data_IF_969098930897
#
_entry.id   IF_969098930897
#
_cell.length_a   1.000
_cell.length_b   1.000
_cell.length_c   1.000
_cell.angle_alpha   90.00
_cell.angle_beta   90.00
_cell.angle_gamma   90.00
#
_symmetry.space_group_name_H-M   'P 1'
#
loop_
_entity.id
_entity.type
_entity.pdbx_description
1 polymer ?
#
# COMPACT_ATOMS: atom_id res chain seq x y z
N UNK A 1 4.78 -18.70 22.26
CA UNK A 1 3.62 -18.97 20.47
C UNK A 1 4.00 -17.27 20.58
N UNK A 2 4.59 -16.67 19.76
CA UNK A 2 4.67 -15.74 18.97
C UNK A 2 3.17 -15.59 17.96
N UNK A 3 2.23 -15.24 18.11
CA UNK A 3 1.73 -14.44 17.38
C UNK A 3 2.18 -13.35 16.42
N UNK A 4 2.75 -14.39 15.29
CA UNK A 4 2.82 -12.82 13.95
C UNK A 4 1.67 -12.31 13.74
N UNK A 5 1.80 -10.98 14.15
CA UNK A 5 0.82 -10.06 14.20
C UNK A 5 0.57 -9.75 12.86
N UNK A 6 -0.98 -9.84 12.08
CA UNK A 6 -1.36 -9.32 10.38
C UNK A 6 -0.41 -8.09 10.53
N UNK A 7 0.28 -7.45 9.41
CA UNK A 7 1.23 -6.51 9.28
C UNK A 7 -0.07 -6.06 7.79
N UNK A 8 -0.14 -4.86 7.71
CA UNK A 8 -1.06 -3.99 6.94
C UNK A 8 -0.08 -2.73 6.20
N UNK A 9 0.20 -3.06 4.79
CA UNK A 9 1.22 -2.56 4.18
C UNK A 9 0.69 -1.71 2.89
N UNK A 10 0.58 -0.50 3.49
CA UNK A 10 -0.19 0.43 1.96
C UNK A 10 0.53 0.95 1.40
N UNK A 11 0.66 1.59 -0.02
CA UNK A 11 1.69 1.85 -0.80
C UNK A 11 0.89 3.02 -1.01
N UNK A 12 1.45 4.18 -0.69
CA UNK A 12 0.94 5.43 -0.97
C UNK A 12 1.61 6.33 -2.00
N UNK A 13 0.87 7.17 -2.54
CA UNK A 13 1.55 8.29 -3.60
C UNK A 13 0.64 9.17 -4.26
N UNK A 14 1.33 10.23 -5.14
CA UNK A 14 0.26 10.83 -5.92
C UNK A 14 -0.64 10.24 -6.83
N UNK A 15 -1.55 10.56 -7.07
CA UNK A 15 -2.43 10.15 -8.34
C UNK A 15 -1.35 10.21 -9.54
N UNK A 16 -1.21 8.65 -10.20
CA UNK A 16 -0.63 8.24 -11.49
C UNK A 16 0.99 7.74 -10.45
N UNK A 17 1.20 7.85 -9.53
CA UNK A 17 2.45 7.51 -8.75
C UNK A 17 3.10 6.39 -9.40
N UNK A 18 2.36 5.35 -9.95
CA UNK A 18 3.25 3.83 -10.48
C UNK A 18 2.57 2.62 -9.32
N UNK A 19 1.83 3.13 -7.88
CA UNK A 19 1.46 2.56 -6.78
C UNK A 19 0.94 0.71 -7.82
N UNK A 20 -0.23 1.09 -8.44
CA UNK A 20 -0.48 -0.34 -9.44
C UNK A 20 0.48 -0.80 -9.53
N UNK A 21 1.30 -0.19 -10.98
CA UNK A 21 2.33 -0.94 -11.25
C UNK A 21 3.73 -1.68 -10.25
N UNK A 22 3.67 -0.83 -9.33
CA UNK A 22 4.29 -1.59 -8.08
C UNK A 22 3.92 -2.48 -7.30
N UNK A 23 2.43 -2.71 -6.98
CA UNK A 23 1.97 -3.82 -6.50
C UNK A 23 1.78 -5.01 -7.93
N UNK A 24 1.71 -4.53 -8.98
CA UNK A 24 2.27 -5.34 -9.92
C UNK A 24 3.53 -6.60 -10.20
N UNK A 25 4.35 -5.45 -10.36
CA UNK A 25 5.67 -5.84 -9.94
C UNK A 25 6.45 -6.77 -8.67
N UNK A 26 6.12 -6.12 -7.70
CA UNK A 26 5.87 -6.88 -6.10
C UNK A 26 5.37 -8.55 -6.13
N UNK A 27 4.43 -8.47 -6.82
CA UNK A 27 3.60 -9.78 -7.07
C UNK A 27 3.51 -10.24 -8.56
N UNK A 28 4.09 -10.00 -9.47
CA UNK A 28 4.24 -10.47 -10.26
C UNK A 28 3.13 -11.01 -10.83
N UNK A 29 1.94 -10.55 -10.87
CA UNK A 29 0.37 -10.41 -11.12
C UNK A 29 0.26 -8.88 -11.95
N UNK A 30 -0.53 -9.15 -13.49
CA UNK A 30 -0.97 -7.95 -14.01
C UNK A 30 -2.17 -7.61 -13.30
N UNK A 31 -3.39 -8.54 -13.23
CA UNK A 31 -4.95 -7.94 -12.47
C UNK A 31 -5.13 -8.70 -11.32
N UNK A 32 -5.40 -8.21 -10.47
CA UNK A 32 -5.78 -8.90 -9.39
C UNK A 32 -7.27 -9.46 -8.84
N UNK A 33 -7.91 -9.52 -9.83
CA UNK A 33 -9.22 -9.99 -9.70
C UNK A 33 -9.70 -11.41 -9.89
N UNK A 34 -10.88 -12.29 -9.74
CA UNK A 34 -11.72 -11.72 -8.05
C UNK A 34 -11.73 -11.96 -7.37
N UNK A 35 -10.97 -13.12 -6.85
CA UNK A 35 -10.82 -13.57 -4.94
C UNK A 35 -9.25 -13.22 -4.59
N UNK A 36 -9.66 -12.54 -3.18
CA UNK A 36 -8.53 -12.04 -2.59
C UNK A 36 -8.26 -12.96 -1.68
N UNK A 37 -7.52 -14.52 -2.53
CA UNK A 37 -7.45 -15.26 -1.55
C UNK A 37 -5.21 -15.19 -1.29
N UNK A 38 -5.20 -15.73 -0.08
CA UNK A 38 -3.67 -15.28 -0.31
C UNK A 38 -3.24 -15.88 -1.21
N UNK A 39 -1.96 -15.08 -1.36
CA UNK A 39 -0.78 -15.12 -2.54
C UNK A 39 0.57 -15.44 -1.78
N UNK A 40 1.24 -16.13 -2.39
CA UNK A 40 3.12 -16.12 -2.05
C UNK A 40 3.56 -15.39 -3.33
N UNK A 41 4.72 -15.11 -3.08
CA UNK A 41 5.43 -13.95 -3.71
C UNK A 41 7.09 -14.95 -3.72
N UNK A 42 7.78 -14.92 -4.98
CA UNK A 42 9.22 -15.95 -5.06
C UNK A 42 9.93 -15.18 -3.96
N UNK A 43 9.99 -14.03 -3.67
CA UNK A 43 11.17 -13.21 -3.02
C UNK A 43 10.82 -13.46 -0.87
N UNK A 44 9.76 -14.13 -1.12
CA UNK A 44 9.14 -14.26 0.57
C UNK A 44 8.14 -15.16 0.58
N UNK A 45 8.88 -16.66 0.87
CA UNK A 45 7.65 -17.54 0.66
C UNK A 45 6.97 -18.27 1.83
N UNK A 46 7.74 -17.55 2.92
CA UNK A 46 7.08 -18.09 3.84
C UNK A 46 5.48 -17.18 4.08
N UNK A 47 5.68 -16.12 3.94
CA UNK A 47 4.20 -15.26 4.30
C UNK A 47 3.12 -15.33 3.14
N UNK A 48 2.45 -14.90 3.49
CA UNK A 48 1.33 -14.69 2.31
C UNK A 48 0.17 -13.38 2.44
N UNK A 49 -0.29 -12.57 1.56
CA UNK A 49 -0.47 -11.47 0.85
C UNK A 49 -1.88 -12.00 0.53
N UNK A 50 -2.81 -10.61 1.51
CA UNK A 50 -3.81 -9.98 0.46
C UNK A 50 -3.83 -8.76 0.13
N UNK A 51 -3.60 -8.73 -1.33
CA UNK A 51 -3.64 -6.84 -2.04
C UNK A 51 -5.11 -6.92 -2.80
N UNK A 52 -5.42 -5.69 -1.80
CA UNK A 52 -6.90 -5.09 -1.84
C UNK A 52 -6.96 -3.72 -3.02
N UNK A 53 -6.85 -4.29 -4.00
CA UNK A 53 -6.91 -3.12 -5.17
C UNK A 53 -8.00 -2.61 -6.11
N UNK A 54 -8.44 -1.59 -6.38
CA UNK A 54 -9.67 -0.86 -6.73
C UNK A 54 -8.98 -0.58 -8.26
N UNK A 55 -10.22 -0.18 -8.86
CA UNK A 55 -9.94 0.67 -10.49
C UNK A 55 -9.43 1.70 -9.85
N UNK A 56 -8.32 2.03 -10.93
CA UNK A 56 -7.64 3.42 -10.81
C UNK A 56 -8.64 4.36 -11.93
N UNK A 57 -9.58 4.25 -12.77
CA UNK A 57 -10.45 4.84 -13.43
C UNK A 57 -11.71 5.75 -12.94
N UNK A 58 -12.46 4.25 -12.12
CA UNK A 58 -13.59 5.08 -11.31
C UNK A 58 -13.02 5.44 -9.74
N UNK A 59 -12.13 5.41 -9.02
CA UNK A 59 -11.95 5.04 -7.32
C UNK A 59 -12.26 6.36 -7.19
N UNK A 60 -13.48 5.48 -5.71
CA UNK A 60 -13.80 6.13 -4.85
C UNK A 60 -13.43 5.77 -3.29
N UNK A 61 -13.41 6.77 -2.72
CA UNK A 61 -12.27 6.09 -1.72
C UNK A 61 -13.36 5.17 -0.71
N UNK A 62 -14.93 5.97 -0.74
CA UNK A 62 -15.67 4.94 0.16
C UNK A 62 -15.88 3.61 -0.21
N UNK A 63 -15.98 3.13 -1.23
CA UNK A 63 -16.03 1.97 -1.92
C UNK A 63 -14.81 1.04 -1.83
N UNK A 64 -13.62 1.60 -1.77
CA UNK A 64 -12.46 0.87 -1.74
C UNK A 64 -12.62 0.66 -0.36
N UNK A 65 -13.01 1.89 0.79
CA UNK A 65 -13.36 1.13 2.23
C UNK A 65 -13.96 0.03 2.43
N UNK A 66 -15.26 0.39 2.18
CA UNK A 66 -16.05 -1.30 1.98
C UNK A 66 -15.41 -2.33 1.73
N UNK A 67 -14.71 -2.12 0.37
CA UNK A 67 -13.95 -3.27 0.14
C UNK A 67 -12.96 -3.85 1.16
N UNK A 68 -11.44 -2.77 1.42
CA UNK A 68 -10.90 -3.44 2.49
C UNK A 68 -11.37 -3.82 3.94
N UNK A 69 -12.70 -2.70 4.52
CA UNK A 69 -13.66 -4.01 5.35
C UNK A 69 -14.11 -4.99 5.37
N UNK A 70 -14.52 -5.10 4.18
CA UNK A 70 -14.72 -6.60 3.72
C UNK A 70 -13.98 -7.92 3.57
N UNK A 71 -12.75 -7.46 2.83
CA UNK A 71 -11.37 -8.45 2.61
C UNK A 71 -11.30 -8.60 4.09
N UNK A 72 -10.76 -7.53 5.19
CA UNK A 72 -10.25 -7.99 5.88
C UNK A 72 -10.89 -8.39 7.07
N UNK A 73 -12.20 -8.42 7.39
CA UNK A 73 -13.35 -9.65 8.04
C UNK A 73 -13.25 -10.36 7.33
N UNK A 74 -13.24 -10.77 6.44
CA UNK A 74 -13.18 -12.72 5.59
C UNK A 74 -12.04 -13.08 6.12
N UNK A 75 -10.55 -11.94 6.55
CA UNK A 75 -9.58 -12.73 6.51
C UNK A 75 -8.55 -12.65 7.88
N UNK A 76 -9.66 -12.34 9.37
CA UNK A 76 -9.10 -12.05 10.38
C UNK A 76 -8.61 -12.75 10.68
N UNK A 77 -8.96 -14.04 10.65
CA UNK A 77 -8.44 -15.33 11.14
C UNK A 77 -7.60 -15.73 10.90
N UNK A 78 -6.55 -15.53 9.48
CA UNK A 78 -5.99 -16.22 8.60
C UNK A 78 -4.47 -15.23 9.16
N UNK A 79 -3.85 -16.02 9.11
CA UNK A 79 -1.90 -15.84 8.99
C UNK A 79 -1.66 -14.96 7.99
N UNK A 80 -2.01 -13.81 7.39
CA UNK A 80 -1.61 -13.12 6.58
C UNK A 80 -1.34 -11.78 6.55
N UNK A 81 -0.81 -11.22 5.55
CA UNK A 81 -0.63 -9.47 5.76
C UNK A 81 -1.48 -9.24 4.39
N UNK A 82 -1.57 -7.76 4.53
CA UNK A 82 -2.54 -7.17 3.66
C UNK A 82 -1.69 -5.95 2.88
N UNK A 83 -2.25 -5.91 1.72
CA UNK A 83 -1.65 -5.00 0.60
C UNK A 83 -2.57 -3.95 0.47
N UNK A 84 -2.46 -2.30 0.48
CA UNK A 84 -3.74 -2.08 -0.57
C UNK A 84 -3.09 -0.75 -1.13
N UNK A 85 -2.90 -0.12 -2.26
CA UNK A 85 -2.72 1.16 -2.94
C UNK A 85 -3.39 2.60 -1.93
N UNK A 86 -3.12 3.31 -1.91
CA UNK A 86 -3.94 4.76 -1.72
C UNK A 86 -3.17 6.15 -2.07
N UNK A 87 -4.45 6.49 -3.13
CA UNK A 87 -3.62 8.21 -3.45
C UNK A 87 -3.44 9.17 -2.12
N UNK A 88 -2.76 10.01 -1.92
CA UNK A 88 -2.73 11.05 -0.81
C UNK A 88 -3.85 12.16 -1.64
N UNK A 89 -4.91 12.68 -0.84
CA UNK A 89 -6.13 13.25 -1.31
C UNK A 89 -6.84 13.51 0.46
N UNK A 90 -7.10 14.65 0.05
CA UNK A 90 -7.23 15.04 1.38
C UNK A 90 -8.60 16.83 1.17
N UNK A 91 -9.33 16.92 -0.08
CA UNK A 91 -9.63 17.79 -0.38
C UNK A 91 -11.82 17.48 -0.48
N UNK A 92 -11.98 16.37 0.17
CA UNK A 92 -13.60 16.22 0.44
C UNK A 92 -14.22 15.48 -0.88
N UNK A 93 -13.14 15.46 -2.02
CA UNK A 93 -13.63 14.88 -3.37
C UNK A 93 -13.98 13.57 -2.72
N UNK A 94 -14.52 12.69 -4.27
CA UNK A 94 -14.95 11.01 -3.63
C UNK A 94 -13.48 10.47 -3.71
N UNK A 95 -12.08 11.25 -4.13
CA UNK A 95 -11.10 10.50 -3.73
C UNK A 95 -10.59 10.48 -2.09
N UNK A 96 -11.04 11.43 -1.56
CA UNK A 96 -10.49 11.78 -0.20
C UNK A 96 -10.49 10.68 0.66
N UNK A 97 -9.22 10.47 1.34
CA UNK A 97 -8.80 8.88 2.14
C UNK A 97 -8.80 9.38 3.45
N UNK A 98 -9.57 10.43 4.17
CA UNK A 98 -9.55 10.39 5.74
C UNK A 98 -10.69 9.64 6.55
N UNK A 99 -11.36 8.70 6.08
CA UNK A 99 -11.96 7.43 6.68
C UNK A 99 -11.09 6.27 6.27
N UNK A 100 -10.36 6.36 5.51
CA UNK A 100 -9.53 4.61 4.93
C UNK A 100 -8.44 5.68 6.48
N UNK A 101 -8.00 6.11 6.31
CA UNK A 101 -7.09 6.55 7.60
C UNK A 101 -7.59 6.30 9.00
N UNK A 102 -8.30 7.19 9.31
CA UNK A 102 -9.58 6.67 9.93
C UNK A 102 -9.63 5.14 10.74
N UNK A 103 -10.29 4.13 9.33
CA UNK A 103 -10.23 2.64 9.87
C UNK A 103 -9.23 2.51 10.31
N UNK A 104 -8.10 2.58 9.23
CA UNK A 104 -6.58 1.73 9.31
C UNK A 104 -6.16 2.09 10.92
N UNK A 105 -5.85 3.66 11.76
CA UNK A 105 -5.79 3.45 12.77
C UNK A 105 -6.38 2.61 13.79
N UNK A 106 -7.73 2.30 13.78
CA UNK A 106 -8.42 1.67 14.51
C UNK A 106 -8.60 0.04 14.03
N UNK A 107 -7.53 -0.22 13.22
CA UNK A 107 -7.88 -1.74 13.14
C UNK A 107 -6.93 -2.52 13.81
N UNK A 108 -6.15 -2.42 14.68
CA UNK A 108 -5.66 -3.24 15.63
C UNK A 108 -4.50 -3.62 14.91
N UNK A 109 -4.17 -3.46 13.73
CA UNK A 109 -3.27 -4.15 12.99
C UNK A 109 -1.68 -3.02 13.08
N UNK A 110 -0.63 -3.55 12.44
CA UNK A 110 0.85 -2.92 12.41
C UNK A 110 0.80 -2.65 11.29
N UNK A 111 0.42 -1.23 10.98
CA UNK A 111 0.37 -0.59 9.40
C UNK A 111 1.59 -0.04 9.16
N UNK A 112 1.60 -0.01 7.63
CA UNK A 112 2.86 0.26 7.17
C UNK A 112 2.80 1.09 5.80
N UNK A 113 3.19 2.55 5.63
CA UNK A 113 3.04 3.29 4.42
C UNK A 113 4.03 3.36 4.09
N UNK A 114 4.41 2.92 2.90
CA UNK A 114 5.06 2.60 1.93
C UNK A 114 5.15 4.22 0.89
N UNK A 115 5.26 5.09 1.19
CA UNK A 115 5.68 6.49 0.33
C UNK A 115 6.26 6.43 -0.86
N UNK A 116 5.96 6.39 -2.09
CA UNK A 116 6.37 6.45 -3.23
C UNK A 116 6.40 8.30 -3.83
N UNK A 117 7.55 8.75 -3.44
CA UNK A 117 7.18 10.28 -3.62
C UNK A 117 7.40 10.89 -4.47
N UNK A 118 7.49 9.73 -5.90
CA UNK A 118 8.06 10.38 -7.58
C UNK A 118 6.54 9.95 -8.10
N UNK A 119 6.33 10.38 -9.03
CA UNK A 119 5.71 9.88 -9.59
C UNK A 119 5.94 9.27 -10.85
N UNK A 120 5.10 7.81 -11.22
CA UNK A 120 6.07 7.43 -12.56
C UNK A 120 5.69 7.54 -13.91
N UNK A 121 4.37 8.58 -14.20
CA UNK A 121 4.35 9.36 -15.43
C UNK A 121 5.14 10.59 -15.94
N UNK A 122 4.60 11.18 -14.65
CA UNK A 122 5.05 12.74 -14.75
C UNK A 122 6.54 13.47 -14.01
N UNK A 123 7.32 13.67 -13.77
CA UNK A 123 8.11 14.24 -13.18
C UNK A 123 7.82 14.73 -11.50
N UNK A 124 6.53 14.69 -11.19
CA UNK A 124 5.40 15.27 -10.44
C UNK A 124 6.56 14.30 -8.70
N UNK A 125 6.89 15.47 -7.80
CA UNK A 125 7.11 14.53 -6.48
C UNK A 125 6.03 15.10 -5.45
N UNK A 126 5.79 14.52 -5.13
CA UNK A 126 4.43 14.74 -3.64
C UNK A 126 5.27 15.82 -3.38
N UNK A 127 4.44 16.92 -2.79
CA UNK A 127 4.89 17.85 -2.04
C UNK A 127 5.06 17.61 -0.75
N UNK A 128 6.05 18.13 0.13
CA UNK A 128 6.26 18.33 1.29
C UNK A 128 5.52 18.61 2.30
N UNK A 129 4.40 19.47 2.13
CA UNK A 129 2.76 19.26 2.54
C UNK A 129 2.29 18.57 2.75
N UNK A 130 1.45 17.99 1.91
CA UNK A 130 1.27 16.71 1.26
C UNK A 130 1.02 15.56 2.11
N UNK A 131 2.97 15.22 2.53
CA UNK A 131 3.35 14.31 3.07
C UNK A 131 3.34 14.70 4.70
N UNK A 132 3.61 15.82 5.11
CA UNK A 132 3.36 16.52 6.79
C UNK A 132 1.89 16.39 7.20
N UNK A 133 0.30 16.67 5.98
CA UNK A 133 -0.89 16.48 6.14
C UNK A 133 -0.80 15.10 6.30
N UNK A 134 -0.09 14.35 4.93
CA UNK A 134 -0.74 12.87 5.31
C UNK A 134 0.16 11.75 7.11
N UNK A 135 1.33 12.47 7.33
CA UNK A 135 1.96 11.92 8.54
C UNK A 135 0.98 12.16 9.59
N UNK A 136 0.19 13.71 9.52
CA UNK A 136 -0.92 13.95 10.85
C UNK A 136 -1.91 13.13 10.84
N UNK A 137 -2.23 11.91 9.95
CA UNK A 137 -3.65 11.41 10.11
C UNK A 137 -2.81 9.98 10.45
N UNK A 138 -1.77 9.96 10.37
CA UNK A 138 -0.93 8.07 10.79
C UNK A 138 -1.29 8.53 12.61
N UNK A 139 -1.84 7.34 13.02
CA UNK A 139 -2.06 7.30 14.38
C UNK A 139 -0.80 6.34 14.97
N UNK A 140 -1.27 4.77 14.86
CA UNK A 140 -0.28 4.13 15.58
C UNK A 140 0.68 3.27 13.88
N UNK A 141 0.76 3.70 13.07
CA UNK A 141 1.39 3.44 11.86
C UNK A 141 2.58 3.94 11.73
N UNK A 142 3.62 3.17 10.55
CA UNK A 142 4.78 3.37 10.45
C UNK A 142 4.84 4.25 9.23
N UNK A 143 5.42 5.45 8.68
CA UNK A 143 5.79 5.92 7.75
C UNK A 143 7.14 5.64 6.70
N UNK A 144 7.29 4.95 5.55
CA UNK A 144 8.75 4.80 5.33
C UNK A 144 8.71 5.45 4.17
N UNK A 145 9.84 6.36 3.52
CA UNK A 145 9.85 7.27 2.03
C UNK A 145 10.55 6.31 1.39
N UNK A 146 10.25 6.40 0.24
CA UNK A 146 11.08 6.20 -1.45
C UNK A 146 11.25 7.13 -2.53
N UNK A 147 12.59 8.09 -2.06
CA UNK A 147 12.52 9.47 -2.27
C UNK A 147 13.01 9.35 -3.71
N UNK A 148 13.42 8.13 -4.26
CA UNK A 148 14.40 7.50 -5.31
C UNK A 148 12.95 8.56 -6.98
N UNK A 149 13.88 8.84 -7.56
CA UNK A 149 12.82 9.70 -9.04
C UNK A 149 13.15 8.31 -9.85
N UNK A 150 11.52 8.08 -10.04
CA UNK A 150 11.44 7.15 -10.80
C UNK A 150 10.51 7.84 -12.27
N UNK A 151 10.40 8.70 -13.22
CA UNK A 151 9.85 8.88 -14.20
C UNK A 151 10.03 8.07 -15.57
N UNK A 152 9.39 7.22 -16.16
CA UNK A 152 9.04 6.48 -17.65
C UNK A 152 10.87 5.45 -17.84
N UNK A 153 11.63 5.61 -16.76
CA UNK A 153 12.76 4.50 -16.31
C UNK A 153 13.00 2.99 -16.45
N UNK A 154 12.31 1.57 -16.49
CA UNK A 154 12.29 0.52 -15.79
C UNK A 154 13.76 0.53 -15.47
N UNK A 155 14.84 0.70 -15.67
CA UNK A 155 15.78 0.82 -14.39
C UNK A 155 15.22 0.95 -13.02
N UNK A 156 15.04 2.39 -13.32
CA UNK A 156 14.73 2.90 -11.66
C UNK A 156 13.51 2.42 -11.11
N UNK A 157 12.57 2.03 -11.88
CA UNK A 157 11.64 1.21 -11.47
C UNK A 157 12.10 0.28 -10.86
N UNK A 158 12.94 -0.69 -11.19
CA UNK A 158 13.50 -1.89 -10.56
C UNK A 158 13.89 -1.62 -9.62
N UNK A 159 14.76 -0.94 -9.45
CA UNK A 159 15.19 -0.33 -8.21
C UNK A 159 14.81 0.05 -7.15
N UNK A 160 13.33 0.95 -7.19
CA UNK A 160 12.45 1.34 -6.36
C UNK A 160 11.67 0.04 -6.04
N UNK A 161 11.21 -1.20 -6.83
CA UNK A 161 10.64 -2.00 -6.43
C UNK A 161 11.44 -3.28 -5.63
N UNK A 162 13.20 -2.85 -5.83
CA UNK A 162 13.49 -4.00 -5.28
C UNK A 162 14.11 -3.34 -3.41
N UNK A 163 14.09 -1.88 -3.83
CA UNK A 163 13.92 -0.89 -2.07
C UNK A 163 12.85 -1.17 -1.13
N UNK A 164 11.32 -1.50 -2.20
CA UNK A 164 10.13 -1.63 -1.52
C UNK A 164 10.74 -2.99 -1.08
N UNK A 165 10.71 -3.95 -1.99
CA UNK A 165 10.97 -5.37 -1.45
C UNK A 165 11.68 -5.44 -0.33
N UNK A 166 12.88 -4.84 0.21
CA UNK A 166 13.78 -4.98 1.25
C UNK A 166 13.47 -4.46 2.46
N UNK A 167 12.29 -3.32 2.13
CA UNK A 167 11.76 -2.75 3.33
C UNK A 167 10.73 -3.92 3.92
N UNK A 168 10.01 -4.25 2.96
CA UNK A 168 8.73 -5.42 3.66
C UNK A 168 9.23 -6.60 4.02
N UNK A 169 10.23 -7.32 3.52
CA UNK A 169 10.86 -7.82 4.01
C UNK A 169 12.33 -8.04 5.68
N UNK A 170 12.31 -6.57 6.04
CA UNK A 170 12.99 -6.05 7.27
C UNK A 170 12.17 -6.11 8.11
N UNK A 171 10.41 -5.86 7.68
CA UNK A 171 9.32 -5.63 8.78
C UNK A 171 8.80 -6.67 9.16
N UNK A 172 8.75 -7.79 8.15
CA UNK A 172 8.58 -9.52 8.13
C UNK A 172 9.46 -9.99 9.08
N UNK A 173 10.96 -9.61 9.27
CA UNK A 173 11.59 -10.29 9.96
C UNK A 173 11.89 -9.64 11.18
N UNK A 174 10.90 -8.62 11.84
CA UNK A 174 11.10 -8.17 13.23
C UNK A 174 9.73 -8.52 13.94
N UNK A 175 9.30 -9.45 13.63
CA UNK A 175 8.27 -10.09 14.58
C UNK A 175 8.56 -11.51 15.04
#
# INVERSE_FOLDING_TARGET
MHRNLQKFFVIVGSPFSGKSRTIQELFRRTNFFPFKQPIRVAWEKKERFIVINSSDTNFRAIDHLHKIKSVVNSHISCQVSFVTPLSICFDESRRDIRDIMIYLNHLGMETHYLILASSWREKKIIEQQDIKMFNQFIGLGTSHMFDRLVTMSELRFRERRDEVIGIIRKILNKG
#
